data_IF_101228831509
#
_entry.id   IF_101228831509
#
_cell.length_a   1.000
_cell.length_b   1.000
_cell.length_c   1.000
_cell.angle_alpha   90.00
_cell.angle_beta   90.00
_cell.angle_gamma   90.00
#
_symmetry.space_group_name_H-M   'P 1'
#
loop_
_entity.id
_entity.type
_entity.pdbx_description
1 polymer ?
#
# COMPACT_ATOMS: atom_id res chain seq x y z
N UNK A 1 -6.67 -22.17 -6.87
CA UNK A 1 -6.48 -21.89 -7.90
C UNK A 1 -5.09 -21.16 -8.03
N UNK A 2 -3.56 -21.75 -8.39
CA UNK A 2 -2.66 -21.51 -8.45
C UNK A 2 -1.95 -19.77 -9.00
N UNK A 3 -2.99 -18.96 -9.13
CA UNK A 3 -2.60 -17.77 -9.59
C UNK A 3 -2.92 -17.16 -8.84
N UNK A 4 -3.74 -17.34 -7.22
CA UNK A 4 -4.58 -16.56 -6.41
C UNK A 4 -3.40 -16.38 -5.26
N UNK A 5 -3.36 -15.17 -4.43
CA UNK A 5 -2.04 -15.07 -3.40
C UNK A 5 -3.31 -14.44 -1.83
N UNK A 6 -3.10 -15.19 -1.32
CA UNK A 6 -3.41 -14.75 0.07
C UNK A 6 -3.62 -13.57 0.55
N UNK A 7 -3.85 -13.15 1.06
CA UNK A 7 -3.58 -11.48 1.84
C UNK A 7 -4.49 -11.31 2.83
N UNK A 8 -4.23 -11.09 3.41
CA UNK A 8 -4.96 -10.53 5.31
C UNK A 8 -4.99 -9.16 5.48
N UNK A 9 -5.93 -8.78 6.38
CA UNK A 9 -5.42 -7.35 6.92
C UNK A 9 -4.59 -7.45 7.93
N UNK A 10 -3.68 -6.52 8.46
CA UNK A 10 -3.23 -6.86 9.44
C UNK A 10 -3.99 -6.85 10.33
N UNK A 11 -5.53 -6.53 11.03
CA UNK A 11 -6.17 -6.58 12.25
C UNK A 11 -6.06 -8.13 12.47
N UNK A 12 -6.00 -8.87 11.54
CA UNK A 12 -6.81 -10.65 11.32
C UNK A 12 -5.60 -11.06 11.41
N UNK A 13 -4.41 -10.37 11.15
CA UNK A 13 -3.21 -11.03 11.00
C UNK A 13 -2.30 -12.21 12.26
N UNK A 14 -2.65 -11.06 13.66
CA UNK A 14 -2.57 -11.87 14.58
C UNK A 14 -3.41 -12.96 15.46
N UNK A 15 -4.32 -13.31 14.84
CA UNK A 15 -5.54 -14.33 15.11
C UNK A 15 -5.32 -15.07 14.49
N UNK A 16 -4.68 -15.34 13.15
CA UNK A 16 -4.04 -16.37 12.26
C UNK A 16 -2.65 -17.17 12.51
N UNK A 17 -2.27 -17.24 14.09
CA UNK A 17 -1.22 -17.88 14.17
C UNK A 17 -0.69 -18.95 13.70
N UNK A 18 -1.97 -20.17 13.70
CA UNK A 18 -1.47 -21.53 13.05
C UNK A 18 -1.56 -21.70 11.53
N UNK A 19 -1.74 -20.30 11.33
CA UNK A 19 -2.17 -20.94 9.58
C UNK A 19 -1.47 -19.26 9.03
N UNK A 20 -0.08 -18.96 9.42
CA UNK A 20 0.62 -17.57 8.93
C UNK A 20 1.34 -18.82 7.29
N UNK A 21 1.62 -19.44 7.22
CA UNK A 21 1.90 -20.39 6.39
C UNK A 21 1.27 -20.62 4.89
N UNK A 22 0.03 -20.30 5.11
CA UNK A 22 -1.03 -19.84 3.92
C UNK A 22 -1.25 -18.88 3.56
N UNK A 23 -0.23 -17.50 3.96
CA UNK A 23 -0.42 -16.05 3.66
C UNK A 23 0.62 -15.78 2.77
N UNK A 24 0.32 -15.49 1.59
CA UNK A 24 1.46 -14.84 0.56
C UNK A 24 1.75 -13.54 1.49
N UNK A 25 0.48 -13.00 1.88
CA UNK A 25 1.08 -11.25 1.85
C UNK A 25 -0.31 -10.87 2.92
N UNK A 26 0.20 -9.32 3.69
CA UNK A 26 -0.59 -8.45 4.29
C UNK A 26 -0.70 -7.29 3.96
N UNK A 27 -1.93 -6.88 4.32
CA UNK A 27 -2.70 -5.54 4.11
C UNK A 27 -2.53 -4.46 5.55
N UNK A 28 -2.05 -3.47 5.22
CA UNK A 28 -1.28 -2.85 6.49
C UNK A 28 -2.28 -1.44 6.43
N UNK A 29 -3.47 -0.97 7.10
CA UNK A 29 -4.04 0.15 7.13
C UNK A 29 -3.33 1.14 7.52
N UNK A 30 -3.42 1.91 6.65
CA UNK A 30 -2.87 3.61 7.18
C UNK A 30 -2.70 3.56 8.76
N UNK A 31 -4.00 3.78 9.08
CA UNK A 31 -4.39 3.71 11.22
C UNK A 31 -3.61 2.41 11.76
N UNK A 32 -3.68 1.52 11.28
CA UNK A 32 -2.77 0.21 12.21
C UNK A 32 -1.26 0.80 12.10
N UNK A 33 -0.33 1.29 10.85
CA UNK A 33 0.30 1.84 9.97
C UNK A 33 0.93 2.43 11.23
N UNK A 34 0.00 3.77 11.14
CA UNK A 34 0.56 5.21 12.43
C UNK A 34 0.69 4.49 14.07
N UNK A 35 -0.18 4.13 14.10
CA UNK A 35 -0.33 3.12 15.66
C UNK A 35 1.07 1.84 16.04
N UNK A 36 1.75 1.85 15.27
CA UNK A 36 3.00 0.74 15.00
C UNK A 36 3.93 1.68 15.90
N UNK A 37 4.25 0.64 17.36
CA UNK A 37 5.47 1.34 18.27
C UNK A 37 6.79 0.68 17.73
N UNK A 38 7.06 -0.15 17.09
CA UNK A 38 8.15 -1.13 16.52
C UNK A 38 7.60 -0.93 15.07
N UNK A 39 8.87 -1.28 14.30
CA UNK A 39 9.11 -1.92 13.00
C UNK A 39 8.39 -3.58 13.07
N UNK A 40 7.54 -3.64 11.90
CA UNK A 40 7.06 -5.28 11.54
C UNK A 40 8.01 -6.46 11.53
N UNK A 41 7.89 -7.30 12.40
CA UNK A 41 8.63 -8.46 12.05
C UNK A 41 8.21 -9.91 11.56
N UNK A 42 8.06 -9.62 10.25
CA UNK A 42 7.40 -10.67 9.54
C UNK A 42 8.10 -11.55 9.10
N UNK A 43 7.60 -12.42 8.96
CA UNK A 43 8.35 -14.07 8.31
C UNK A 43 8.63 -13.29 6.89
N UNK A 44 9.67 -13.78 6.30
CA UNK A 44 9.98 -13.35 5.05
C UNK A 44 9.41 -13.78 3.83
N UNK A 45 8.43 -14.63 3.95
CA UNK A 45 7.79 -15.26 2.99
C UNK A 45 6.55 -14.20 2.83
N UNK A 46 6.03 -13.27 3.76
CA UNK A 46 4.85 -12.55 3.79
C UNK A 46 5.03 -11.00 3.27
N UNK A 47 4.42 -11.11 2.25
CA UNK A 47 4.67 -9.30 1.18
C UNK A 47 3.92 -8.82 2.06
N UNK A 48 4.08 -7.25 2.74
CA UNK A 48 3.23 -6.57 3.25
C UNK A 48 3.31 -5.23 2.54
N UNK A 49 1.93 -5.17 2.45
CA UNK A 49 1.72 -3.69 1.19
C UNK A 49 1.49 -2.66 2.98
N UNK A 50 1.97 -1.60 2.81
CA UNK A 50 0.92 -0.25 3.79
C UNK A 50 0.04 0.31 3.02
N UNK A 51 -0.76 0.80 3.32
CA UNK A 51 -1.42 2.02 3.02
C UNK A 51 -1.40 3.35 3.16
N UNK A 52 -1.28 4.17 2.22
CA UNK A 52 -0.95 5.33 2.50
C UNK A 52 -1.32 6.36 1.99
N UNK A 53 -1.91 8.09 2.52
CA UNK A 53 -2.88 8.83 2.17
C UNK A 53 -2.14 10.13 1.94
N UNK A 54 -0.84 10.45 2.87
CA UNK A 54 -0.35 11.09 3.09
C UNK A 54 1.31 11.12 3.07
N UNK A 55 1.86 12.62 3.66
CA UNK A 55 3.28 12.16 3.55
C UNK A 55 3.65 11.62 5.15
N UNK A 56 2.81 12.17 6.05
CA UNK A 56 3.25 11.24 7.36
C UNK A 56 3.37 9.83 7.47
N UNK A 57 2.36 9.69 6.58
CA UNK A 57 2.01 7.67 6.52
C UNK A 57 3.48 7.08 5.51
N UNK A 58 3.88 8.02 4.45
CA UNK A 58 5.15 7.64 3.83
C UNK A 58 6.36 7.57 4.68
N UNK A 59 6.48 8.39 5.16
CA UNK A 59 7.79 8.22 6.39
C UNK A 59 7.67 7.24 7.20
N UNK A 60 6.20 7.08 8.06
CA UNK A 60 6.00 5.85 8.55
C UNK A 60 6.55 4.65 8.29
N UNK A 61 6.20 3.84 7.29
CA UNK A 61 6.25 3.27 6.18
C UNK A 61 7.77 2.89 5.70
N UNK A 62 8.05 3.90 5.95
CA UNK A 62 10.03 4.05 5.77
C UNK A 62 10.58 3.40 6.75
N UNK A 63 9.93 3.14 8.04
CA UNK A 63 10.29 2.89 9.31
C UNK A 63 9.88 1.48 9.35
N UNK A 64 8.44 1.10 9.07
CA UNK A 64 7.61 0.17 9.68
C UNK A 64 8.24 -1.01 9.01
N UNK A 65 9.19 -1.58 8.03
CA UNK A 65 9.63 -2.79 7.51
C UNK A 65 8.73 -3.36 7.03
N UNK A 66 7.54 -2.68 5.59
CA UNK A 66 7.27 -3.04 4.72
C UNK A 66 8.11 -3.21 3.48
N UNK A 67 7.53 -4.25 2.71
CA UNK A 67 7.84 -4.31 1.31
C UNK A 67 7.88 -3.05 0.24
N UNK A 68 6.31 -3.00 0.61
CA UNK A 68 5.54 -1.61 -0.54
C UNK A 68 4.67 -1.02 0.11
N UNK A 69 4.21 0.47 -0.76
CA UNK A 69 3.08 1.14 -0.73
C UNK A 69 2.42 1.35 -1.25
N UNK A 70 0.61 1.17 -0.87
CA UNK A 70 -0.32 1.55 -1.85
C UNK A 70 -0.16 2.82 -1.55
N UNK A 71 -0.11 4.04 -2.24
CA UNK A 71 -0.51 5.42 -2.16
C UNK A 71 -1.69 5.83 -2.61
N UNK A 72 -2.62 6.07 -2.62
CA UNK A 72 -4.04 6.56 -2.58
C UNK A 72 -4.63 7.91 -2.21
N UNK A 73 -5.86 8.01 -2.74
CA UNK A 73 -6.53 8.09 -4.20
C UNK A 73 -5.57 8.89 -5.04
N UNK A 74 -4.99 8.44 -5.85
CA UNK A 74 -4.46 9.14 -6.74
C UNK A 74 -5.51 10.17 -7.92
N UNK A 75 -6.56 10.05 -8.20
CA UNK A 75 -7.86 10.93 -9.08
C UNK A 75 -9.06 10.37 -7.73
N UNK A 76 -10.04 11.46 -8.09
CA UNK A 76 -11.30 10.52 -7.79
C UNK A 76 -11.93 9.20 -7.64
N UNK A 77 -12.72 8.85 -6.79
CA UNK A 77 -13.02 7.22 -7.04
C UNK A 77 -14.67 7.38 -6.74
N UNK A 78 -15.29 6.36 -7.63
CA UNK A 78 -16.51 6.46 -7.57
C UNK A 78 -16.67 5.69 -6.50
N UNK A 79 -16.23 4.50 -5.87
CA UNK A 79 -16.69 4.21 -4.44
C UNK A 79 -16.12 4.97 -2.95
N UNK A 80 -15.74 6.23 -3.18
CA UNK A 80 -15.69 7.20 -2.67
C UNK A 80 -15.62 8.54 -2.80
N UNK A 81 -16.81 9.14 -3.22
CA UNK A 81 -16.63 10.25 -4.54
C UNK A 81 -16.23 11.62 -3.55
N UNK A 82 -16.60 11.42 -2.08
CA UNK A 82 -16.17 12.80 -0.91
C UNK A 82 -14.84 12.94 -0.63
N UNK A 83 -13.72 12.12 -1.06
CA UNK A 83 -12.64 11.76 -0.34
C UNK A 83 -11.49 12.74 -1.45
N UNK A 84 -11.19 13.91 -0.42
CA UNK A 84 -10.37 14.28 -1.91
C UNK A 84 -9.02 13.64 -1.85
N UNK A 85 -9.19 13.85 -3.83
CA UNK A 85 -7.57 12.60 -4.35
C UNK A 85 -6.46 13.94 -3.91
N UNK A 86 -5.43 13.10 -4.06
CA UNK A 86 -3.75 13.62 -3.81
C UNK A 86 -3.64 14.18 -5.12
N UNK A 87 -4.07 13.74 -6.45
CA UNK A 87 -3.60 14.09 -7.73
C UNK A 87 -2.08 14.46 -8.18
N UNK A 88 -1.92 14.25 -9.50
CA UNK A 88 -0.34 13.96 -9.69
C UNK A 88 0.63 14.41 -8.77
N UNK A 89 0.50 15.64 -8.23
CA UNK A 89 1.49 16.69 -7.95
C UNK A 89 2.36 16.33 -6.31
N UNK A 90 0.70 16.03 -5.57
CA UNK A 90 1.22 15.38 -4.53
C UNK A 90 1.45 14.35 -4.50
N UNK A 91 1.21 13.53 -5.10
CA UNK A 91 0.91 12.13 -5.15
C UNK A 91 2.99 11.86 -5.82
N UNK A 92 3.33 12.55 -6.65
CA UNK A 92 4.50 12.45 -7.03
C UNK A 92 5.94 12.78 -6.12
N UNK A 93 5.01 13.86 -5.27
CA UNK A 93 6.44 14.35 -4.12
C UNK A 93 6.16 13.20 -2.86
N UNK A 94 5.14 12.78 -2.51
CA UNK A 94 4.68 11.76 -1.59
C UNK A 94 5.44 10.09 -2.08
N UNK A 95 5.54 9.93 -3.35
CA UNK A 95 6.02 8.53 -4.10
C UNK A 95 7.68 9.02 -3.70
N UNK A 96 8.11 9.84 -4.16
CA UNK A 96 9.98 10.01 -4.21
C UNK A 96 10.46 10.23 -2.38
N UNK A 97 9.52 10.29 -1.78
CA UNK A 97 10.08 10.45 -0.65
C UNK A 97 9.77 8.78 0.17
N UNK A 98 9.64 7.91 -0.51
CA UNK A 98 9.11 6.68 0.01
C UNK A 98 10.74 5.86 -0.45
N UNK A 99 11.22 4.94 0.51
CA UNK A 99 12.05 4.09 0.39
C UNK A 99 12.09 2.81 -0.28
N UNK A 100 10.58 2.37 -0.59
CA UNK A 100 10.34 1.11 -0.80
C UNK A 100 9.41 1.43 -2.36
N UNK A 101 9.01 0.20 -3.14
CA UNK A 101 8.20 0.79 -4.11
C UNK A 101 6.68 0.88 -3.56
N UNK A 102 6.55 1.98 -4.60
CA UNK A 102 5.10 2.85 -4.49
C UNK A 102 4.01 2.62 -5.90
N UNK A 103 2.97 2.41 -5.27
CA UNK A 103 2.26 1.53 -6.33
C UNK A 103 0.78 2.66 -6.11
N UNK A 104 0.64 2.90 -7.01
CA UNK A 104 -0.36 3.96 -7.34
C UNK A 104 -2.26 3.21 -7.02
N UNK A 105 -2.95 4.32 -6.33
CA UNK A 105 -4.14 3.10 -5.82
C UNK A 105 -4.85 4.33 -5.64
N UNK A 106 -6.30 4.19 -6.49
CA UNK A 106 -7.40 5.33 -6.23
C UNK A 106 -7.55 5.73 -7.76
N UNK A 107 -8.23 5.42 -8.55
CA UNK A 107 -8.88 6.28 -9.81
C UNK A 107 -7.84 5.93 -10.82
N UNK A 108 -7.50 4.98 -11.31
CA UNK A 108 -6.25 3.99 -11.58
C UNK A 108 -6.59 3.23 -12.92
N UNK A 109 -6.15 2.85 -14.13
CA UNK A 109 -6.23 2.21 -14.98
C UNK A 109 -4.44 1.40 -15.34
N UNK A 110 -4.72 0.18 -15.91
CA UNK A 110 -3.65 -0.37 -16.09
C UNK A 110 -2.66 0.37 -16.89
N UNK A 111 -3.22 1.72 -18.39
CA UNK A 111 -2.76 2.75 -18.85
C UNK A 111 -2.08 3.58 -18.28
N UNK A 112 -2.31 3.98 -17.04
CA UNK A 112 -1.71 5.02 -15.81
C UNK A 112 0.01 4.50 -16.23
N UNK A 113 -0.07 2.93 -16.09
CA UNK A 113 1.67 2.48 -15.66
C UNK A 113 2.85 3.27 -15.61
N UNK A 114 2.85 3.64 -17.20
CA UNK A 114 4.05 4.66 -17.76
C UNK A 114 4.09 5.82 -16.98
N UNK A 115 2.70 6.49 -16.68
CA UNK A 115 3.03 7.85 -15.52
C UNK A 115 2.86 7.87 -14.94
N UNK A 116 2.70 6.59 -13.90
CA UNK A 116 3.30 6.17 -12.61
C UNK A 116 4.47 6.15 -12.14
N UNK A 117 5.57 5.74 -13.37
CA UNK A 117 6.75 5.12 -13.24
C UNK A 117 7.65 6.41 -13.04
N UNK A 118 7.08 7.67 -14.71
CA UNK A 118 6.92 8.78 -14.64
C UNK A 118 7.49 9.59 -13.29
N UNK A 119 6.31 9.74 -12.69
CA UNK A 119 6.34 10.02 -11.73
C UNK A 119 6.61 9.43 -9.97
N UNK A 120 7.77 8.95 -10.30
CA UNK A 120 8.58 8.02 -9.10
C UNK A 120 7.77 6.60 -8.50
N UNK A 121 6.60 6.22 -9.02
CA UNK A 121 6.27 5.19 -8.94
C UNK A 121 6.35 3.66 -9.43
N UNK A 122 6.54 2.27 -9.35
CA UNK A 122 6.75 1.15 -9.24
C UNK A 122 5.13 0.58 -10.16
N UNK A 123 4.28 0.77 -9.87
CA UNK A 123 2.91 0.00 -10.47
C UNK A 123 1.77 0.53 -10.12
N UNK A 124 1.20 0.10 -10.82
CA UNK A 124 -0.75 0.47 -10.53
C UNK A 124 -1.47 -0.92 -9.55
N UNK A 125 -1.90 -0.39 -8.90
CA UNK A 125 -3.06 -1.34 -8.05
C UNK A 125 -4.58 -0.75 -8.36
N UNK A 126 -5.46 -1.95 -7.84
CA UNK A 126 -7.31 -1.38 -8.18
C UNK A 126 -8.00 -2.71 -8.21
N UNK A 127 -9.05 -1.93 -7.53
CA UNK A 127 -10.26 -2.76 -7.21
C UNK A 127 -11.22 -2.76 -8.63
N UNK A 128 -12.21 -4.28 -8.94
CA UNK A 128 -12.86 -4.11 -9.82
C UNK A 128 -14.60 -3.14 -9.42
#
# INVERSE_FOLDING_TARGET
RADLYLVADYSHFNQLSDELEILDGMHLSERNLMQLRQPLNITPHVVCFAACHNEAAIKKANRANVDAVLLSPLHATLSHPQQSALGWQKWQAFSELSQVPVFALGGVAPADLKQVQKAGGFGVAGIR
#
